data_IF_916259727633
#
_entry.id   IF_916259727633
#
_cell.length_a   1.000
_cell.length_b   1.000
_cell.length_c   1.000
_cell.angle_alpha   90.00
_cell.angle_beta   90.00
_cell.angle_gamma   90.00
#
_symmetry.space_group_name_H-M   'P 1'
#
loop_
_entity.id
_entity.type
_entity.pdbx_description
1 polymer ?
#
# COMPACT_ATOMS: atom_id res chain seq x y z
N UNK A 1 12.27 -6.70 14.50
CA UNK A 1 13.19 -6.76 13.30
C UNK A 1 12.90 -5.75 12.45
N UNK A 2 14.08 -4.99 11.93
CA UNK A 2 13.60 -3.59 10.98
C UNK A 2 13.50 -3.88 9.69
N UNK A 3 12.43 -4.07 9.28
CA UNK A 3 12.25 -4.50 7.65
C UNK A 3 12.66 -2.98 7.08
N UNK A 4 13.73 -3.13 6.91
CA UNK A 4 14.09 -1.94 5.42
C UNK A 4 13.68 -2.65 3.87
N UNK A 5 12.28 -2.03 3.53
CA UNK A 5 12.50 -1.95 2.25
C UNK A 5 13.22 -1.09 1.73
N UNK A 6 14.16 -1.41 0.55
CA UNK A 6 15.48 -0.78 -0.14
C UNK A 6 14.75 0.12 -0.75
N UNK A 7 15.40 0.99 -1.02
CA UNK A 7 14.76 2.55 -1.35
C UNK A 7 15.49 3.01 -3.11
N UNK A 8 14.80 2.43 -3.87
CA UNK A 8 14.92 3.00 -5.02
C UNK A 8 14.14 4.13 -5.31
N UNK A 9 13.60 4.94 -4.15
CA UNK A 9 13.00 6.40 -4.38
C UNK A 9 13.15 6.49 -2.86
N UNK A 10 14.19 7.14 -1.96
CA UNK A 10 13.68 8.16 -0.83
C UNK A 10 12.78 8.75 -0.28
N UNK A 11 11.63 7.96 -0.34
CA UNK A 11 10.77 8.91 0.31
C UNK A 11 10.88 9.54 1.74
N UNK A 12 10.83 11.01 1.53
CA UNK A 12 11.29 11.91 3.07
C UNK A 12 9.79 12.12 3.79
N UNK A 13 10.04 11.33 4.80
CA UNK A 13 9.04 11.27 5.72
C UNK A 13 8.89 12.67 6.51
N UNK A 14 8.16 13.56 6.17
CA UNK A 14 7.96 14.99 7.48
C UNK A 14 7.40 14.03 8.39
N UNK A 15 5.60 13.73 9.12
CA UNK A 15 5.79 12.88 10.27
C UNK A 15 5.44 11.55 9.92
N UNK A 16 5.58 10.40 10.54
CA UNK A 16 5.38 9.09 11.04
C UNK A 16 4.26 8.97 11.97
N UNK A 17 3.04 8.35 11.90
CA UNK A 17 2.39 8.38 12.76
C UNK A 17 1.90 6.66 12.91
N UNK A 18 2.90 5.77 13.93
CA UNK A 18 2.19 4.79 14.86
C UNK A 18 0.32 4.44 14.47
N UNK A 19 0.10 3.20 14.10
CA UNK A 19 -1.23 2.89 13.65
C UNK A 19 -1.69 2.51 15.31
N UNK A 20 -1.00 2.32 16.38
CA UNK A 20 -1.16 2.25 17.75
C UNK A 20 -1.57 3.69 18.68
N UNK A 21 -0.78 4.28 17.94
CA UNK A 21 -1.17 5.93 18.16
C UNK A 21 -2.75 6.24 17.62
N UNK A 22 -2.56 6.20 16.46
CA UNK A 22 -4.13 6.54 15.65
C UNK A 22 -5.07 5.69 16.38
N UNK A 23 -5.36 4.34 16.74
CA UNK A 23 -6.19 4.03 17.60
C UNK A 23 -6.92 4.85 18.90
N UNK A 24 -5.49 5.23 19.69
CA UNK A 24 -5.29 6.06 21.12
C UNK A 24 -5.70 7.62 20.89
N UNK A 25 -5.88 8.35 19.61
CA UNK A 25 -6.21 9.58 19.67
C UNK A 25 -7.34 10.35 19.99
N UNK A 26 -8.19 9.47 19.82
CA UNK A 26 -9.74 10.13 19.63
C UNK A 26 -9.74 11.37 19.02
N UNK A 27 -10.43 12.17 19.10
CA UNK A 27 -11.22 13.25 18.25
C UNK A 27 -9.74 14.14 17.98
N UNK A 28 -8.94 14.13 18.54
CA UNK A 28 -7.61 14.98 18.01
C UNK A 28 -6.76 14.78 16.74
N UNK A 29 -7.34 13.21 16.44
CA UNK A 29 -6.61 12.90 15.12
C UNK A 29 -7.82 13.32 13.80
N UNK A 30 -8.80 14.15 13.82
CA UNK A 30 -9.74 14.66 13.00
C UNK A 30 -8.96 15.78 12.51
N UNK A 31 -8.27 16.57 13.61
CA UNK A 31 -7.35 17.96 12.86
C UNK A 31 -6.55 17.26 11.88
N UNK A 32 -5.54 16.14 12.15
CA UNK A 32 -4.87 15.90 11.40
C UNK A 32 -4.72 15.11 10.12
N UNK A 33 -6.01 13.90 10.35
CA UNK A 33 -6.25 13.03 9.48
C UNK A 33 -8.06 12.98 9.13
N UNK A 34 -8.35 13.54 8.06
CA UNK A 34 -9.71 13.88 7.95
C UNK A 34 -9.88 12.26 8.14
N UNK A 35 -11.47 11.88 8.25
CA UNK A 35 -12.44 11.10 8.84
C UNK A 35 -12.33 10.24 7.84
N UNK A 36 -12.26 10.54 6.31
CA UNK A 36 -12.66 9.67 4.94
C UNK A 36 -11.27 8.54 4.56
N UNK A 37 -9.88 9.38 5.03
CA UNK A 37 -8.50 9.03 4.94
C UNK A 37 -8.36 7.61 6.28
N UNK A 38 -9.13 8.18 7.20
CA UNK A 38 -8.88 6.87 8.11
C UNK A 38 -9.29 5.62 7.50
N UNK A 39 -10.28 5.57 6.86
CA UNK A 39 -11.04 4.80 6.34
C UNK A 39 -9.41 3.89 5.39
N UNK A 40 -9.13 5.04 4.30
CA UNK A 40 -8.24 4.32 3.27
C UNK A 40 -7.27 3.88 4.16
N UNK A 41 -6.52 4.61 5.58
CA UNK A 41 -5.13 4.05 5.89
C UNK A 41 -5.45 2.96 6.73
N UNK A 42 -6.63 2.92 7.61
CA UNK A 42 -6.69 1.75 8.54
C UNK A 42 -7.56 0.69 8.12
N UNK A 43 -7.70 0.49 6.81
CA UNK A 43 -8.38 -0.77 6.55
C UNK A 43 -7.70 -1.87 5.95
N UNK A 44 -8.04 -2.76 6.55
CA UNK A 44 -7.13 -4.09 6.76
C UNK A 44 -7.15 -5.13 5.21
N UNK A 45 -8.68 -4.60 4.63
CA UNK A 45 -8.90 -5.48 3.47
C UNK A 45 -8.37 -5.49 2.37
N UNK A 46 -8.65 -5.79 1.50
CA UNK A 46 -8.29 -6.01 0.09
C UNK A 46 -8.40 -4.41 -0.58
N UNK A 47 -7.00 -3.67 -0.72
CA UNK A 47 -7.64 -1.69 -1.34
C UNK A 47 -7.33 -1.90 -2.43
N UNK A 48 -7.21 -2.74 -3.76
CA UNK A 48 -8.23 -3.04 -4.52
C UNK A 48 -9.43 -2.92 -4.64
N UNK A 49 -10.30 -3.79 -3.66
CA UNK A 49 -11.32 -3.94 -4.17
C UNK A 49 -11.83 -3.36 -3.48
N UNK A 50 -11.60 -2.13 -2.16
CA UNK A 50 -12.29 -0.83 -1.47
C UNK A 50 -12.04 0.16 -2.77
N UNK A 51 -11.18 0.40 -3.39
CA UNK A 51 -10.66 1.16 -4.70
C UNK A 51 -12.02 1.09 -5.52
N UNK A 52 -12.03 -0.25 -6.32
CA UNK A 52 -13.33 -0.09 -7.63
C UNK A 52 -14.80 0.25 -6.16
N UNK A 53 -15.07 0.12 -5.36
CA UNK A 53 -16.13 0.72 -4.95
C UNK A 53 -16.30 1.88 -4.42
N UNK A 54 -15.13 2.65 -4.02
CA UNK A 54 -15.19 4.05 -3.65
C UNK A 54 -15.24 4.58 -4.86
N UNK A 55 -14.33 4.33 -6.17
CA UNK A 55 -14.11 5.15 -7.50
C UNK A 55 -15.37 5.04 -8.48
N UNK A 56 -16.18 3.61 -8.09
CA UNK A 56 -17.06 3.11 -9.06
C UNK A 56 -16.51 2.64 -10.25
N UNK A 57 -15.16 2.29 -10.36
CA UNK A 57 -14.42 2.66 -11.69
C UNK A 57 -13.86 1.23 -11.56
N UNK A 58 -13.84 0.71 -12.93
CA UNK A 58 -12.34 -0.40 -13.17
C UNK A 58 -10.84 -0.24 -12.48
N UNK A 59 -10.16 -0.73 -11.65
CA UNK A 59 -8.83 -0.77 -11.55
C UNK A 59 -8.23 -1.26 -11.98
N UNK A 60 -7.53 -1.13 -12.16
CA UNK A 60 -6.31 -1.49 -13.36
C UNK A 60 -4.84 -1.48 -12.31
N UNK A 61 -4.17 -2.81 -12.72
CA UNK A 61 -2.46 -2.68 -12.09
C UNK A 61 -1.24 -2.86 -12.97
N UNK A 62 -0.84 -2.08 -13.27
CA UNK A 62 0.67 -1.88 -14.41
C UNK A 62 1.67 -2.30 -13.27
N UNK A 63 2.91 -2.63 -13.50
CA UNK A 63 3.55 -3.36 -13.00
C UNK A 63 4.88 -2.86 -13.75
N UNK A 64 6.08 -2.33 -12.65
CA UNK A 64 6.40 -1.49 -12.86
C UNK A 64 8.42 -2.66 -12.81
N UNK A 65 8.54 -2.99 -11.84
CA UNK A 65 9.65 -4.06 -11.56
C UNK A 65 9.19 -5.43 -10.76
N UNK A 66 9.96 -6.34 -11.34
CA UNK A 66 9.98 -7.63 -10.36
C UNK A 66 11.91 -7.67 -9.94
N UNK A 67 11.59 -7.03 -8.82
CA UNK A 67 13.71 -7.60 -9.04
C UNK A 67 13.87 -8.84 -7.85
N UNK A 68 14.70 -10.15 -7.92
CA UNK A 68 14.52 -11.55 -7.47
C UNK A 68 16.51 -11.35 -7.13
N UNK A 69 17.01 -10.97 -6.17
CA UNK A 69 18.16 -10.97 -5.45
C UNK A 69 18.77 -12.11 -4.78
N UNK A 70 19.31 -12.72 -6.24
CA UNK A 70 19.95 -14.22 -5.91
C UNK A 70 20.97 -13.48 -4.76
N UNK A 71 21.44 -14.04 -3.62
CA UNK A 71 22.40 -14.20 -2.85
C UNK A 71 22.99 -15.53 -2.30
N UNK A 72 23.74 -15.81 -3.01
CA UNK A 72 24.93 -17.15 -2.94
C UNK A 72 25.56 -16.98 -1.25
N UNK A 73 25.00 -17.87 -0.70
CA UNK A 73 25.47 -18.22 0.55
C UNK A 73 24.56 -17.44 1.74
N UNK A 74 23.85 -18.52 2.40
CA UNK A 74 23.06 -18.51 3.69
C UNK A 74 21.98 -17.21 4.08
N UNK A 75 21.77 -16.32 3.28
CA UNK A 75 20.55 -15.41 3.28
C UNK A 75 19.37 -15.64 2.51
N UNK A 76 18.06 -14.91 3.40
CA UNK A 76 16.54 -14.91 2.70
C UNK A 76 16.95 -14.54 1.35
N UNK A 77 16.14 -15.62 0.09
CA UNK A 77 15.55 -15.08 -0.78
C UNK A 77 15.04 -14.08 -0.49
N UNK A 78 14.73 -12.80 -0.89
CA UNK A 78 14.23 -11.75 -0.95
C UNK A 78 13.78 -10.86 -2.60
N UNK A 79 12.17 -11.18 -2.75
CA UNK A 79 11.64 -10.56 -3.69
C UNK A 79 11.19 -9.40 -3.61
N UNK A 80 11.11 -8.20 -4.57
CA UNK A 80 10.36 -7.24 -4.77
C UNK A 80 9.92 -7.02 -5.84
N UNK A 81 8.60 -6.46 -5.83
CA UNK A 81 7.66 -6.00 -6.92
C UNK A 81 7.13 -4.49 -6.45
N UNK A 82 6.98 -3.90 -7.38
CA UNK A 82 6.29 -2.37 -7.69
C UNK A 82 5.80 -2.59 -8.53
N UNK A 83 4.38 -2.43 -8.25
CA UNK A 83 2.99 -1.61 -8.67
C UNK A 83 2.09 -0.26 -8.67
N UNK A 84 1.67 0.21 -10.06
CA UNK A 84 0.84 1.30 -10.08
C UNK A 84 -0.59 0.27 -9.86
N UNK A 85 -1.52 0.89 -9.12
CA UNK A 85 -3.13 0.58 -8.80
C UNK A 85 -3.44 2.20 -9.48
N UNK A 86 -4.20 1.83 -10.51
CA UNK A 86 -4.76 3.03 -11.61
C UNK A 86 -6.36 2.77 -12.20
N UNK A 87 -6.64 3.59 -12.46
CA UNK A 87 -7.97 3.17 -13.08
C UNK A 87 -8.03 3.42 -14.73
N UNK A 88 -9.20 2.42 -15.30
CA UNK A 88 -9.39 2.40 -16.51
C UNK A 88 -8.87 3.67 -17.75
N UNK A 89 -9.09 5.20 -17.14
CA UNK A 89 -8.18 6.23 -17.42
C UNK A 89 -7.46 6.61 -17.62
N UNK A 90 -6.46 5.68 -17.29
CA UNK A 90 -4.77 5.45 -16.58
C UNK A 90 -4.02 6.43 -15.10
N UNK A 91 -5.13 7.28 -14.38
CA UNK A 91 -5.31 7.94 -13.42
C UNK A 91 -4.71 7.01 -12.71
N UNK A 92 -2.96 7.67 -12.17
CA UNK A 92 -2.48 6.84 -11.46
C UNK A 92 -2.71 7.11 -9.82
N UNK A 93 -3.29 5.97 -9.20
CA UNK A 93 -4.01 6.00 -8.00
C UNK A 93 -3.24 5.67 -6.79
N UNK A 94 -2.33 4.48 -6.63
CA UNK A 94 -1.81 4.40 -5.87
C UNK A 94 -0.70 3.67 -6.11
N UNK A 95 0.85 4.02 -5.55
CA UNK A 95 1.79 3.13 -5.83
C UNK A 95 2.17 2.63 -4.45
N UNK A 96 2.13 0.65 -4.85
CA UNK A 96 2.44 0.02 -4.33
C UNK A 96 4.32 -0.79 -4.11
N UNK A 97 5.06 -1.08 -3.46
CA UNK A 97 5.71 -1.62 -2.90
C UNK A 97 5.90 -2.70 -2.32
N UNK A 98 6.28 -4.34 -2.46
CA UNK A 98 5.87 -5.22 -1.79
C UNK A 98 7.71 -5.60 -1.69
N UNK A 99 8.12 -6.50 -0.64
CA UNK A 99 9.14 -7.25 -0.05
C UNK A 99 8.71 -8.27 0.43
N UNK A 100 8.78 -9.51 -0.06
CA UNK A 100 8.47 -10.96 0.32
C UNK A 100 9.52 -11.71 0.75
N UNK A 101 9.81 -12.44 1.77
CA UNK A 101 10.81 -13.82 2.09
C UNK A 101 10.16 -14.56 1.87
N UNK A 102 10.91 -15.56 0.53
CA UNK A 102 10.40 -16.70 -0.34
C UNK A 102 10.93 -17.71 0.19
N UNK A 103 11.69 -17.60 1.90
CA UNK A 103 12.21 -18.94 2.54
C UNK A 103 11.06 -19.71 3.07
N UNK A 104 10.16 -19.03 3.67
CA UNK A 104 8.80 -19.37 4.37
C UNK A 104 7.81 -20.23 3.55
N UNK A 105 7.22 -20.09 2.24
CA UNK A 105 6.45 -20.99 1.59
C UNK A 105 5.89 -20.50 -0.04
N UNK A 106 7.09 -21.38 -1.02
CA UNK A 106 6.84 -21.18 -2.14
C UNK A 106 5.03 -21.60 -3.06
N UNK A 107 4.16 -22.10 -1.98
CA UNK A 107 3.14 -22.50 -2.59
C UNK A 107 2.03 -21.26 -2.51
N UNK A 108 2.76 -20.33 -1.21
CA UNK A 108 1.61 -18.78 -1.71
C UNK A 108 2.51 -18.02 -3.18
N UNK A 109 3.41 -17.96 -3.04
CA UNK A 109 4.00 -17.15 -4.03
C UNK A 109 3.76 -17.51 -5.34
N UNK A 110 3.66 -19.16 -5.73
CA UNK A 110 3.09 -19.56 -6.95
C UNK A 110 1.89 -19.10 -7.18
N UNK A 111 1.00 -19.15 -6.01
CA UNK A 111 -0.61 -18.35 -6.95
C UNK A 111 -0.54 -17.09 -6.96
N UNK A 112 0.24 -16.51 -6.30
CA UNK A 112 0.07 -15.09 -6.62
C UNK A 112 0.86 -14.33 -8.17
N UNK A 113 -0.58 -14.66 -9.01
CA UNK A 113 0.51 -14.23 -10.87
C UNK A 113 0.76 -13.08 -10.66
N UNK A 114 1.71 -12.88 -11.37
CA UNK A 114 2.42 -11.79 -11.44
C UNK A 114 1.73 -10.42 -12.02
N UNK A 115 0.85 -10.42 -12.85
CA UNK A 115 -0.25 -9.41 -13.19
C UNK A 115 -1.24 -9.25 -11.99
N UNK A 116 -1.32 -9.65 -10.81
CA UNK A 116 -2.84 -9.76 -10.44
C UNK A 116 -2.45 -8.94 -9.13
N UNK A 117 -3.46 -8.15 -8.55
CA UNK A 117 -3.45 -7.50 -7.15
C UNK A 117 -3.28 -8.57 -6.38
N UNK A 118 -2.61 -7.99 -5.43
CA UNK A 118 -1.72 -9.23 -4.08
C UNK A 118 -3.23 -9.60 -3.17
N UNK A 119 -4.27 -8.79 -2.65
CA UNK A 119 -5.47 -8.80 -2.34
C UNK A 119 -6.20 -9.63 -2.98
N UNK A 120 -6.44 -9.14 -4.19
CA UNK A 120 -7.39 -10.28 -5.01
C UNK A 120 -6.91 -11.84 -5.19
N UNK A 121 -5.87 -12.01 -4.98
CA UNK A 121 -5.20 -13.16 -5.16
C UNK A 121 -5.34 -13.73 -3.93
N UNK A 122 -5.30 -13.24 -2.85
CA UNK A 122 -5.93 -13.93 -1.50
C UNK A 122 -7.30 -14.06 -1.33
N UNK A 123 -8.36 -13.39 -1.53
CA UNK A 123 -9.49 -13.65 -1.71
C UNK A 123 -9.77 -14.63 -2.88
N UNK A 124 -9.30 -14.71 -4.07
CA UNK A 124 -9.67 -15.93 -4.96
C UNK A 124 -9.06 -17.38 -3.97
N UNK A 125 -7.97 -17.44 -3.23
CA UNK A 125 -7.51 -18.68 -2.78
C UNK A 125 -7.98 -18.94 -1.15
N UNK A 126 -9.06 -18.30 -0.61
CA UNK A 126 -9.12 -18.18 0.13
C UNK A 126 -8.02 -18.27 1.47
N UNK A 127 -7.12 -17.19 1.13
CA UNK A 127 -5.64 -18.04 2.03
C UNK A 127 -6.29 -16.34 3.32
N UNK A 128 -6.59 -17.25 4.75
CA UNK A 128 -6.23 -16.65 5.50
C UNK A 128 -4.96 -15.99 5.82
N UNK A 129 -5.14 -14.54 6.36
CA UNK A 129 -3.65 -13.61 5.96
C UNK A 129 -4.44 -12.46 7.10
N UNK A 130 -3.45 -12.17 8.17
CA UNK A 130 -3.96 -11.41 9.18
C UNK A 130 -2.66 -10.11 8.24
N UNK A 131 -3.60 -9.00 8.38
CA UNK A 131 -2.21 -7.62 8.13
C UNK A 131 -2.08 -6.68 8.98
N UNK A 132 -0.96 -6.52 9.74
CA UNK A 132 -0.93 -5.62 10.56
C UNK A 132 -0.27 -4.24 10.21
N UNK A 133 -0.98 -3.77 10.47
CA UNK A 133 -0.26 -2.04 9.78
C UNK A 133 0.57 -1.64 10.93
N UNK A 134 1.61 -0.77 10.88
CA UNK A 134 2.38 -0.70 11.51
C UNK A 134 2.46 0.88 11.79
N UNK A 135 2.48 1.59 10.68
CA UNK A 135 2.84 3.01 10.39
C UNK A 135 1.93 3.93 9.16
N UNK A 136 0.89 4.84 9.19
CA UNK A 136 0.91 6.17 8.44
C UNK A 136 1.77 7.08 8.14
N UNK A 137 2.54 7.53 7.17
CA UNK A 137 3.35 8.98 6.82
C UNK A 137 2.60 9.90 6.03
N UNK A 138 2.92 11.34 6.29
CA UNK A 138 2.92 12.20 5.04
C UNK A 138 4.48 12.57 5.00
N UNK A 139 4.66 12.83 4.24
CA UNK A 139 5.87 13.41 3.65
C UNK A 139 6.01 13.92 2.00
N UNK A 140 7.49 13.92 1.24
CA UNK A 140 7.62 14.15 -0.03
C UNK A 140 8.39 12.92 -0.96
N UNK A 141 8.39 12.82 -2.19
CA UNK A 141 9.36 11.87 -2.84
C UNK A 141 9.34 12.22 -4.37
N UNK A 142 10.37 13.17 -4.87
CA UNK A 142 10.44 13.44 -5.80
C UNK A 142 9.96 12.93 -6.94
N UNK A 143 11.21 11.67 -6.87
CA UNK A 143 10.21 11.39 -8.36
C UNK A 143 8.94 10.43 -7.95
N UNK A 144 8.36 10.17 -6.88
CA UNK A 144 6.52 9.77 -7.43
C UNK A 144 6.15 10.93 -7.63
N UNK A 145 6.70 12.17 -6.98
CA UNK A 145 5.93 13.37 -7.89
C UNK A 145 6.08 13.57 -9.03
N UNK A 146 7.22 13.22 -9.77
CA UNK A 146 7.52 13.06 -11.11
C UNK A 146 6.47 12.55 -11.96
N UNK A 147 6.49 11.17 -11.21
CA UNK A 147 5.59 9.95 -11.82
C UNK A 147 3.81 10.63 -11.83
N UNK A 148 3.30 11.04 -10.70
CA UNK A 148 2.47 11.54 -10.34
C UNK A 148 1.57 12.77 -10.76
N UNK A 149 3.03 14.09 -11.67
CA UNK A 149 2.77 14.84 -12.15
C UNK A 149 1.88 16.17 -11.26
N UNK A 150 2.72 15.96 -9.46
CA UNK A 150 2.24 16.77 -9.01
C UNK A 150 3.07 16.76 -7.86
N UNK A 151 3.47 18.20 -7.35
CA UNK A 151 4.17 18.87 -6.79
C UNK A 151 3.74 18.61 -5.30
N UNK A 152 2.95 18.10 -4.62
CA UNK A 152 2.45 17.79 -3.38
C UNK A 152 2.51 17.01 -2.25
N UNK A 153 2.75 16.78 -1.49
CA UNK A 153 3.09 16.05 -0.31
C UNK A 153 2.08 14.76 -0.17
N UNK A 154 2.73 13.85 -0.13
CA UNK A 154 2.02 12.34 -0.50
C UNK A 154 1.91 11.90 1.36
N UNK A 155 0.88 11.43 1.25
CA UNK A 155 0.52 10.37 1.88
C UNK A 155 1.01 8.77 2.09
N UNK A 156 1.01 7.71 2.51
CA UNK A 156 1.17 6.41 2.58
C UNK A 156 0.92 5.77 4.06
N UNK A 157 1.03 4.20 3.69
CA UNK A 157 1.23 3.65 5.07
C UNK A 157 2.43 2.17 4.73
N UNK A 158 2.89 1.85 5.67
CA UNK A 158 3.36 0.32 6.10
C UNK A 158 3.08 -0.83 6.61
N UNK A 159 2.78 -1.73 6.09
CA UNK A 159 1.64 -2.98 7.18
C UNK A 159 2.49 -4.21 6.46
N UNK A 160 2.75 -5.20 7.61
CA UNK A 160 3.49 -6.49 7.42
C UNK A 160 1.92 -7.54 7.10
N UNK A 161 2.14 -8.32 5.60
CA UNK A 161 1.26 -9.60 5.75
C UNK A 161 1.57 -11.12 6.40
N UNK A 162 0.95 -11.28 7.42
CA UNK A 162 1.22 -12.66 8.10
C UNK A 162 -0.09 -14.07 7.61
N UNK A 163 0.70 -15.13 7.30
CA UNK A 163 -0.30 -16.17 7.16
C UNK A 163 0.38 -17.39 8.00
N UNK A 164 -0.97 -18.01 8.85
CA UNK A 164 -0.23 -18.92 9.63
C UNK A 164 1.08 -18.46 10.51
N UNK A 165 0.47 -17.67 11.25
CA UNK A 165 1.99 -16.67 12.09
C UNK A 165 3.33 -16.43 11.89
N UNK A 166 3.42 -16.70 10.42
CA UNK A 166 4.69 -16.04 9.53
C UNK A 166 4.49 -14.86 8.90
N UNK A 167 5.44 -13.73 8.54
CA UNK A 167 5.58 -12.43 8.09
C UNK A 167 6.05 -13.44 6.54
N UNK A 168 5.25 -12.80 5.20
CA UNK A 168 5.28 -12.99 4.44
C UNK A 168 5.84 -12.17 3.24
N UNK A 169 4.75 -10.74 3.47
CA UNK A 169 5.07 -9.19 2.64
C UNK A 169 5.60 -8.60 3.57
N UNK A 170 6.35 -7.82 3.63
CA UNK A 170 5.55 -6.20 3.97
C UNK A 170 5.72 -5.26 2.34
N UNK A 171 4.43 -4.57 2.89
CA UNK A 171 3.91 -3.47 1.85
C UNK A 171 3.70 -2.13 2.63
N UNK A 172 4.18 -1.30 1.36
CA UNK A 172 4.30 0.20 1.51
C UNK A 172 3.52 0.46 0.17
N UNK A 173 2.51 1.26 0.59
CA UNK A 173 1.51 1.78 -0.30
C UNK A 173 1.59 3.24 -0.19
N UNK A 174 1.58 4.31 -1.28
CA UNK A 174 1.59 5.52 -1.27
C UNK A 174 0.44 5.65 -2.19
N UNK A 175 -0.50 7.00 -1.40
CA UNK A 175 -1.59 7.59 -2.05
C UNK A 175 -1.35 9.04 -3.37
N UNK A 176 -2.14 8.76 -4.34
CA UNK A 176 -1.69 10.08 -5.56
C UNK A 176 -2.38 11.33 -4.19
N UNK A 177 -1.65 12.54 -4.51
CA UNK A 177 -3.14 13.72 -4.14
C UNK A 177 -4.32 13.61 -5.27
N UNK A 178 -4.43 12.69 -6.10
CA UNK A 178 -5.48 12.93 -6.48
C UNK A 178 -6.78 11.77 -6.02
N UNK A 179 -6.13 10.77 -5.80
CA UNK A 179 -6.61 9.92 -4.76
C UNK A 179 -7.32 10.69 -3.48
N UNK A 180 -6.29 11.49 -2.98
CA UNK A 180 -6.66 12.04 -1.29
C UNK A 180 -8.07 13.18 -2.04
N UNK A 181 -7.55 13.59 -2.85
CA UNK A 181 -8.62 14.70 -3.48
C UNK A 181 -9.89 14.39 -3.64
N UNK A 182 -9.86 13.32 -4.46
CA UNK A 182 -10.88 12.33 -4.62
C UNK A 182 -12.20 11.87 -3.25
N UNK A 183 -11.32 11.31 -2.53
CA UNK A 183 -12.25 11.25 -0.86
C UNK A 183 -12.58 12.37 -0.14
N UNK A 184 -11.79 13.60 0.03
CA UNK A 184 -11.99 14.71 0.59
C UNK A 184 -13.31 15.52 -0.05
N UNK A 185 -12.90 15.49 -1.64
CA UNK A 185 -14.41 16.62 -1.90
C UNK A 185 -15.79 15.35 -2.13
N UNK A 186 -15.63 14.07 -2.16
CA UNK A 186 -16.61 13.44 -2.15
C UNK A 186 -17.99 13.15 -1.45
N UNK A 187 -17.51 13.81 0.10
CA UNK A 187 -18.52 14.34 0.73
C UNK A 187 -19.18 15.67 0.55
N UNK A 188 -18.42 16.73 0.15
CA UNK A 188 -18.99 18.23 -0.06
C UNK A 188 -20.37 17.69 -1.23
N UNK A 189 -20.64 16.91 -2.18
CA UNK A 189 -21.28 16.38 -2.73
C UNK A 189 -23.11 15.75 -2.22
N UNK A 190 -22.40 15.25 -0.82
CA UNK A 190 -23.76 14.82 0.21
C UNK A 190 -24.13 14.99 1.03
N UNK A 191 -23.48 16.24 1.57
CA UNK A 191 -23.29 17.36 2.45
C UNK A 191 -24.39 18.76 1.95
N UNK A 192 -24.79 18.17 1.02
CA UNK A 192 -25.73 19.73 0.33
C UNK A 192 -26.91 19.05 -0.29
#
# INVERSE_FOLDING_TARGET
MNFYIYTLHNFHCICILPVNKIKNMGDQLNIIIPEQLRILFVNEGSLTYTMQHLTGKIIGIEILQQKYERNEYKKPKLYMRFAWIETEIYTKLIFARSLWNILYNHAIYSKIKENYPIGNSFIKYKSDIYKHIHEVYYGYCYKLEKYLECKSKIWGRKYTLYYGNKSYATIQEIFSPHMISFLTNYNILLNQ
#
